data_IF_911262952026
#
_entry.id   IF_911262952026
#
_cell.length_a   1.000
_cell.length_b   1.000
_cell.length_c   1.000
_cell.angle_alpha   90.00
_cell.angle_beta   90.00
_cell.angle_gamma   90.00
#
_symmetry.space_group_name_H-M   'P 1'
#
loop_
_entity.id
_entity.type
_entity.pdbx_description
1 polymer ?
#
# COMPACT_ATOMS: atom_id res chain seq x y z
N UNK A 1 -16.73 15.82 0.37
CA UNK A 1 -17.46 14.65 -0.64
C UNK A 1 -17.18 13.32 -0.54
N UNK A 2 -17.43 12.60 -0.04
CA UNK A 2 -16.79 11.61 0.29
C UNK A 2 -16.58 10.72 -0.73
N UNK A 3 -15.18 10.04 -0.48
CA UNK A 3 -14.81 8.96 -0.84
C UNK A 3 -15.42 7.96 -1.33
N UNK A 4 -14.67 7.84 -2.87
CA UNK A 4 -15.93 6.40 -3.04
C UNK A 4 -16.08 4.96 -2.92
N UNK A 5 -17.54 4.75 -2.27
CA UNK A 5 -17.41 3.63 -1.11
C UNK A 5 -16.97 2.51 -1.46
N UNK A 6 -15.63 2.52 -0.29
CA UNK A 6 -14.75 1.35 -0.44
C UNK A 6 -15.45 0.02 -0.88
N UNK A 7 -14.87 -0.43 -2.19
CA UNK A 7 -15.09 -1.77 -2.59
C UNK A 7 -14.28 -2.49 -1.54
N UNK A 8 -15.10 -3.15 -0.68
CA UNK A 8 -14.64 -4.56 0.33
C UNK A 8 -14.97 -5.74 -0.32
N UNK A 9 -13.80 -5.74 -1.22
CA UNK A 9 -12.91 -7.03 -2.51
C UNK A 9 -12.81 -8.22 -1.01
N UNK A 10 -13.54 -9.08 -1.72
CA UNK A 10 -13.11 -10.32 -0.66
C UNK A 10 -11.72 -10.90 -0.98
N UNK A 11 -11.25 -11.67 0.13
CA UNK A 11 -9.70 -12.16 -0.27
C UNK A 11 -9.47 -13.17 -0.88
N UNK A 12 -10.70 -13.75 -1.86
CA UNK A 12 -10.93 -14.41 -2.75
C UNK A 12 -10.34 -13.82 -3.97
N UNK A 13 -11.12 -12.82 -4.15
CA UNK A 13 -11.76 -12.05 -5.38
C UNK A 13 -10.38 -11.09 -6.10
N UNK A 14 -9.96 -11.11 -4.84
CA UNK A 14 -8.03 -9.89 -4.68
C UNK A 14 -7.25 -11.32 -5.15
N UNK A 15 -7.07 -12.24 -4.64
CA UNK A 15 -6.23 -13.49 -4.86
C UNK A 15 -6.33 -14.22 -6.08
N UNK A 16 -7.55 -13.79 -6.90
CA UNK A 16 -7.79 -14.54 -8.31
C UNK A 16 -7.15 -13.02 -9.54
N UNK A 17 -7.07 -12.28 -9.16
CA UNK A 17 -6.11 -10.76 -9.84
C UNK A 17 -4.31 -10.85 -9.45
N UNK A 18 -4.20 -11.23 -8.60
CA UNK A 18 -2.80 -11.88 -8.60
C UNK A 18 -2.20 -12.57 -6.85
N UNK A 19 -1.00 -12.93 -7.25
CA UNK A 19 -0.40 -13.58 -5.68
C UNK A 19 0.34 -12.43 -5.06
N UNK A 20 -0.48 -12.18 -3.64
CA UNK A 20 -0.05 -11.41 -2.92
C UNK A 20 1.28 -11.82 -2.05
N UNK A 21 1.86 -12.77 -1.85
CA UNK A 21 2.99 -13.71 -0.91
C UNK A 21 3.89 -13.07 -2.26
N UNK A 22 4.15 -13.48 -3.77
CA UNK A 22 4.60 -12.59 -4.73
C UNK A 22 4.82 -10.87 -4.89
N UNK A 23 4.54 -10.36 -4.61
CA UNK A 23 4.18 -8.68 -4.34
C UNK A 23 5.15 -8.53 -3.41
N UNK A 24 4.90 -9.10 -2.24
CA UNK A 24 5.49 -8.83 -1.22
C UNK A 24 6.93 -9.34 -1.14
N UNK A 25 7.35 -10.30 -1.95
CA UNK A 25 8.71 -10.72 -1.81
C UNK A 25 9.44 -10.37 -3.11
N UNK A 26 9.09 -9.26 -4.07
CA UNK A 26 9.39 -8.72 -4.78
C UNK A 26 9.52 -7.37 -4.59
N UNK A 27 8.58 -6.82 -3.55
CA UNK A 27 8.85 -5.78 -2.90
C UNK A 27 10.07 -5.51 -2.08
N UNK A 28 10.56 -6.89 -1.63
CA UNK A 28 11.80 -7.66 -0.96
C UNK A 28 11.60 -7.19 1.10
N UNK A 29 10.43 -7.70 1.25
CA UNK A 29 9.95 -7.80 3.00
C UNK A 29 10.23 -8.72 3.32
N UNK A 30 10.64 -8.31 4.61
CA UNK A 30 11.78 -10.10 5.13
C UNK A 30 11.21 -9.86 6.61
N UNK A 31 12.13 -10.48 7.60
CA UNK A 31 12.10 -10.76 8.84
C UNK A 31 12.74 -9.28 9.67
N UNK A 32 11.82 -9.14 10.69
CA UNK A 32 12.38 -7.98 11.35
C UNK A 32 12.24 -6.18 10.94
N UNK A 33 11.86 -6.08 9.35
CA UNK A 33 11.70 -5.59 8.47
C UNK A 33 10.15 -4.26 9.21
N UNK A 34 10.67 -3.05 9.16
CA UNK A 34 9.25 -2.22 9.36
C UNK A 34 8.82 -1.98 8.00
N UNK A 35 7.11 -2.08 7.97
CA UNK A 35 6.53 -1.94 6.73
C UNK A 35 4.89 -1.19 6.98
N UNK A 36 5.01 -0.28 5.80
CA UNK A 36 3.64 0.90 6.67
C UNK A 36 2.83 0.67 5.07
N UNK A 37 1.49 -0.03 5.29
CA UNK A 37 0.81 -0.02 4.87
C UNK A 37 -0.27 0.63 4.80
N UNK A 38 -0.38 1.68 3.72
CA UNK A 38 -1.15 3.11 3.11
C UNK A 38 -2.04 3.07 2.46
N UNK A 39 -3.70 2.92 2.87
CA UNK A 39 -4.95 2.29 2.28
C UNK A 39 -5.17 1.23 2.72
N UNK A 40 -4.54 0.59 3.91
CA UNK A 40 -4.82 -0.45 3.98
C UNK A 40 -6.18 -1.36 4.11
N UNK A 41 -7.22 -0.37 3.81
CA UNK A 41 -8.45 -1.44 3.77
C UNK A 41 -8.42 -2.27 5.27
N UNK A 42 -8.83 -3.25 5.12
CA UNK A 42 -9.45 -4.37 5.86
C UNK A 42 -8.38 -5.21 6.31
N UNK A 43 -7.14 -4.79 5.89
CA UNK A 43 -5.74 -5.42 6.64
C UNK A 43 -5.44 -6.67 4.99
N UNK A 44 -6.15 -6.61 4.14
CA UNK A 44 -4.89 -8.01 3.14
C UNK A 44 -3.85 -7.98 2.94
N UNK A 45 -3.12 -7.11 2.66
CA UNK A 45 -1.84 -6.71 2.59
C UNK A 45 -0.76 -6.93 4.00
N UNK A 46 -1.67 -5.87 5.24
CA UNK A 46 -1.42 -5.86 6.38
C UNK A 46 -0.98 -7.10 7.23
N UNK A 47 -1.94 -8.14 7.38
CA UNK A 47 -2.31 -8.81 7.89
C UNK A 47 -0.58 -10.44 7.29
N UNK A 48 -0.29 -10.24 5.80
CA UNK A 48 0.66 -11.09 5.47
C UNK A 48 1.92 -10.39 6.17
N UNK A 49 1.87 -9.03 5.61
CA UNK A 49 3.19 -8.38 6.03
C UNK A 49 3.51 -8.82 7.30
N UNK A 50 2.90 -8.55 8.48
CA UNK A 50 2.73 -8.70 9.76
C UNK A 50 3.50 -10.11 10.16
N UNK A 51 3.04 -11.14 9.32
CA UNK A 51 3.15 -12.50 9.42
C UNK A 51 4.39 -12.58 9.08
N UNK A 52 5.16 -12.33 7.86
CA UNK A 52 6.14 -12.08 7.08
C UNK A 52 7.69 -11.55 7.93
N UNK A 53 7.42 -10.11 8.90
CA UNK A 53 7.99 -9.48 9.47
C UNK A 53 8.30 -10.36 11.13
N UNK A 54 7.18 -10.26 11.14
CA UNK A 54 7.42 -11.54 12.41
C UNK A 54 7.38 -10.88 13.80
N UNK A 55 7.49 -11.55 15.05
CA UNK A 55 8.03 -10.36 15.93
C UNK A 55 9.04 -9.09 16.28
N UNK A 56 9.83 -9.47 15.56
CA UNK A 56 10.95 -8.27 15.50
C UNK A 56 10.69 -7.09 14.63
N UNK A 57 9.84 -7.23 13.66
CA UNK A 57 9.22 -6.99 12.42
C UNK A 57 8.06 -5.83 13.59
N UNK A 58 7.58 -4.39 12.36
CA UNK A 58 6.48 -3.82 12.57
C UNK A 58 5.53 -3.45 11.35
N UNK A 59 4.53 -3.50 11.51
CA UNK A 59 3.68 -3.02 10.39
C UNK A 59 2.44 -1.80 11.14
N UNK A 60 3.01 -0.91 10.73
CA UNK A 60 1.87 0.50 10.64
C UNK A 60 0.68 0.43 9.52
N UNK A 61 -0.53 0.64 10.05
CA UNK A 61 -1.34 0.48 8.55
C UNK A 61 -2.27 1.95 9.16
N UNK A 62 -2.61 2.66 7.82
CA UNK A 62 -3.55 3.59 8.01
C UNK A 62 -4.98 3.36 6.54
N UNK A 63 -5.98 3.94 6.93
CA UNK A 63 -7.26 3.65 6.32
C UNK A 63 -8.40 4.95 6.58
N UNK A 64 -8.90 5.90 6.08
CA UNK A 64 -9.54 6.36 5.91
C UNK A 64 -11.17 6.11 6.84
N UNK A 65 -11.22 4.62 6.61
CA UNK A 65 -12.76 3.78 7.05
C UNK A 65 -12.07 3.17 8.73
N UNK A 66 -12.70 4.05 9.61
CA UNK A 66 -12.57 3.58 10.79
C UNK A 66 -13.42 2.07 11.27
N UNK A 67 -14.57 1.61 10.40
CA UNK A 67 -14.60 0.09 10.07
C UNK A 67 -13.76 -0.77 10.08
N UNK A 68 -13.54 -0.48 8.52
CA UNK A 68 -12.19 -1.39 7.98
C UNK A 68 -11.02 -1.44 8.74
N UNK A 69 -10.86 -0.80 9.42
CA UNK A 69 -9.66 -0.49 10.23
C UNK A 69 -9.82 -1.40 11.81
N UNK A 70 -11.33 -1.48 12.15
CA UNK A 70 -11.90 -1.95 13.66
C UNK A 70 -11.68 -3.78 12.83
N UNK A 71 -11.98 -4.09 11.73
CA UNK A 71 -12.10 -5.61 10.79
C UNK A 71 -10.78 -5.91 10.88
N UNK A 72 -9.33 -4.90 10.42
CA UNK A 72 -8.06 -5.30 10.72
C UNK A 72 -7.34 -5.86 11.75
N UNK A 73 -7.57 -5.00 13.12
CA UNK A 73 -7.37 -4.33 14.45
C UNK A 73 -8.33 -6.35 15.12
N UNK A 74 -9.37 -6.77 14.74
CA UNK A 74 -9.66 -7.57 14.98
C UNK A 74 -9.16 -9.27 14.28
N UNK A 75 -8.67 -9.05 12.73
CA UNK A 75 -8.14 -9.87 12.59
C UNK A 75 -6.41 -10.21 12.95
N UNK A 76 -6.22 -9.27 13.12
CA UNK A 76 -4.32 -9.21 13.76
C UNK A 76 -4.66 -9.63 14.87
N UNK A 77 -5.66 -9.59 15.64
CA UNK A 77 -5.94 -10.38 17.48
C UNK A 77 -6.21 -11.67 17.06
N UNK A 78 -7.29 -12.13 16.53
CA UNK A 78 -7.14 -13.68 15.86
C UNK A 78 -6.10 -14.52 15.86
N UNK A 79 -5.33 -13.89 14.84
CA UNK A 79 -3.91 -14.45 14.74
C UNK A 79 -2.83 -13.91 15.66
N UNK A 80 -2.90 -13.61 16.87
CA UNK A 80 -2.21 -13.32 17.38
C UNK A 80 -0.67 -12.42 16.94
N UNK A 81 -1.51 -11.43 16.13
CA UNK A 81 -0.01 -10.61 15.86
C UNK A 81 -0.15 -9.31 16.47
N UNK A 82 0.90 -9.51 17.25
CA UNK A 82 1.23 -8.10 18.26
C UNK A 82 1.89 -7.06 17.67
N UNK A 83 2.43 -7.03 16.41
CA UNK A 83 3.28 -6.57 15.65
C UNK A 83 2.49 -5.48 14.64
N UNK A 84 0.74 -5.26 14.71
CA UNK A 84 0.52 -4.25 14.00
C UNK A 84 0.02 -3.28 14.82
N UNK A 85 0.15 -2.43 14.53
CA UNK A 85 -0.14 -0.49 14.60
C UNK A 85 -1.17 0.22 13.17
N UNK A 86 -2.53 0.22 13.94
CA UNK A 86 -3.68 0.50 12.56
C UNK A 86 -4.34 1.73 13.28
N UNK A 87 -4.34 3.01 12.68
CA UNK A 87 -5.33 3.80 12.93
C UNK A 87 -6.32 4.36 11.25
N UNK A 88 -7.30 4.95 12.19
CA UNK A 88 -8.09 5.43 11.05
C UNK A 88 -7.69 6.90 11.21
N UNK A 89 -7.39 7.34 9.53
CA UNK A 89 -7.04 8.50 9.48
C UNK A 89 -6.83 8.88 7.98
N UNK A 90 -6.65 10.05 7.68
CA UNK A 90 -6.04 10.69 6.06
C UNK A 90 -4.70 10.34 6.03
N UNK A 91 -4.37 9.76 4.60
CA UNK A 91 -2.86 9.24 4.75
C UNK A 91 -1.82 10.83 4.47
N UNK A 92 -2.78 11.67 4.02
CA UNK A 92 -2.24 13.26 3.99
C UNK A 92 -1.61 13.91 5.04
N UNK A 93 -2.20 13.27 6.13
CA UNK A 93 -2.10 13.78 7.61
C UNK A 93 -0.86 12.35 8.47
N UNK A 94 -1.12 11.79 8.13
CA UNK A 94 -0.15 10.62 8.40
C UNK A 94 1.33 10.56 8.17
N UNK A 95 2.02 10.62 9.15
CA UNK A 95 3.50 10.18 9.44
C UNK A 95 3.90 9.33 10.60
N UNK A 96 3.94 7.93 10.73
CA UNK A 96 4.02 6.70 11.84
C UNK A 96 5.18 7.19 12.44
N UNK A 97 6.34 7.28 11.46
CA UNK A 97 8.10 7.84 12.14
C UNK A 97 8.60 8.38 10.90
N UNK A 98 10.16 8.75 11.63
CA UNK A 98 10.92 9.94 10.60
C UNK A 98 12.02 8.20 10.12
N UNK A 99 12.58 8.41 8.88
CA UNK A 99 13.04 7.51 8.75
C UNK A 99 13.36 5.37 9.49
N UNK A 100 12.06 5.27 9.85
CA UNK A 100 12.11 4.19 10.19
C UNK A 100 11.40 2.79 9.50
N UNK A 101 10.76 2.87 8.06
CA UNK A 101 10.07 2.07 7.34
C UNK A 101 11.52 1.49 6.41
N UNK A 102 10.86 0.41 6.28
CA UNK A 102 11.54 -0.88 5.38
C UNK A 102 11.12 -0.78 4.08
N UNK A 103 9.72 -0.36 3.87
CA UNK A 103 8.91 -0.61 2.95
C UNK A 103 7.57 0.23 3.53
N UNK A 104 7.33 1.62 2.38
CA UNK A 104 5.75 1.92 2.50
C UNK A 104 5.00 1.43 1.36
N UNK A 105 3.93 1.18 1.33
CA UNK A 105 3.51 0.05 0.07
C UNK A 105 2.25 0.77 -0.05
N UNK A 106 1.61 1.59 -1.01
CA UNK A 106 0.63 1.24 -1.37
C UNK A 106 -0.51 0.29 -2.24
N UNK A 107 -1.32 -0.12 -2.02
CA UNK A 107 -2.09 -1.02 -3.09
C UNK A 107 -3.49 -0.53 -3.42
N UNK A 108 -3.56 -0.49 -4.52
CA UNK A 108 -4.52 0.12 -5.20
C UNK A 108 -5.15 1.59 -4.52
N UNK A 109 -4.75 2.24 -4.47
CA UNK A 109 -5.24 3.50 -3.32
C UNK A 109 -4.68 4.93 -3.88
N UNK A 110 -3.54 4.79 -4.95
CA UNK A 110 -2.66 6.07 -4.93
C UNK A 110 -2.94 6.90 -6.30
N UNK A 111 -4.40 6.61 -6.61
CA UNK A 111 -5.42 6.93 -7.74
C UNK A 111 -6.79 7.34 -6.69
N UNK A 112 -6.65 7.14 -5.40
CA UNK A 112 -7.64 7.50 -5.00
C UNK A 112 -7.49 8.84 -3.77
N UNK A 113 -6.34 9.22 -3.50
CA UNK A 113 -5.98 10.55 -2.40
C UNK A 113 -6.14 11.69 -3.14
N UNK A 114 -6.59 12.68 -2.11
CA UNK A 114 -6.88 13.69 -2.70
C UNK A 114 -5.81 14.73 -2.92
N UNK A 115 -4.62 14.55 -2.05
CA UNK A 115 -3.09 14.73 -2.70
C UNK A 115 -2.42 13.86 -2.91
N UNK A 116 -2.19 12.89 -3.50
CA UNK A 116 -1.51 12.04 -3.65
C UNK A 116 0.19 12.52 -3.71
N UNK A 117 0.32 13.35 -4.16
CA UNK A 117 2.20 14.31 -3.96
C UNK A 117 2.15 14.44 -2.40
N UNK A 118 1.27 15.01 -1.57
CA UNK A 118 1.86 15.08 0.01
C UNK A 118 1.98 13.57 0.73
N UNK A 119 1.20 12.41 0.45
CA UNK A 119 1.26 11.02 0.62
C UNK A 119 2.50 10.88 0.29
N UNK A 120 3.37 10.99 -0.95
CA UNK A 120 4.53 10.43 -1.44
C UNK A 120 5.32 10.99 -0.49
N UNK A 121 5.28 12.56 -0.08
CA UNK A 121 6.17 13.05 0.79
C UNK A 121 6.22 12.18 2.24
N UNK A 122 4.99 12.62 2.40
CA UNK A 122 4.95 11.97 3.92
C UNK A 122 6.10 10.34 3.26
N UNK A 123 5.56 9.77 3.09
CA UNK A 123 6.18 8.19 2.41
C UNK A 123 7.80 8.80 2.73
N UNK A 124 8.45 9.43 1.82
CA UNK A 124 9.91 10.02 1.61
C UNK A 124 9.68 9.73 2.95
N UNK A 125 9.31 10.76 3.93
CA UNK A 125 10.11 11.23 5.42
C UNK A 125 9.88 9.81 6.40
N UNK A 126 8.90 9.12 6.00
CA UNK A 126 9.22 7.55 6.77
C UNK A 126 10.32 6.49 6.25
N UNK A 127 10.70 6.53 5.01
CA UNK A 127 11.74 5.88 4.62
C UNK A 127 13.15 6.35 5.23
N UNK A 128 13.50 4.67 5.45
CA UNK A 128 14.76 4.96 5.97
C UNK A 128 15.63 5.15 3.97
N UNK A 129 16.29 5.91 4.00
CA UNK A 129 17.54 6.05 3.05
C UNK A 129 17.62 4.59 2.20
N UNK A 130 17.91 3.37 2.54
CA UNK A 130 17.91 2.59 1.44
C UNK A 130 16.71 1.39 1.60
N UNK A 131 15.45 2.39 2.02
CA UNK A 131 14.09 2.16 1.77
C UNK A 131 13.59 1.94 0.74
N UNK A 132 12.21 1.80 0.65
CA UNK A 132 11.42 1.53 -0.86
C UNK A 132 10.42 2.08 -0.35
N UNK A 133 10.04 2.75 -1.54
CA UNK A 133 8.19 2.73 -1.89
C UNK A 133 7.71 1.82 -2.61
N UNK A 134 6.69 1.17 -2.35
CA UNK A 134 5.92 -0.02 -3.39
C UNK A 134 4.55 0.68 -3.95
N UNK A 135 4.33 1.02 -5.12
CA UNK A 135 2.82 1.41 -5.49
C UNK A 135 2.44 0.12 -6.51
N UNK A 136 1.48 -0.94 -6.15
CA UNK A 136 0.52 -1.79 -7.00
C UNK A 136 -0.45 -1.17 -7.21
N UNK A 137 -1.02 -1.07 -8.49
CA UNK A 137 -1.98 -0.42 -9.10
C UNK A 137 -2.43 -0.66 -10.54
N UNK A 138 -3.83 -0.15 -10.63
CA UNK A 138 -4.68 -0.87 -11.62
C UNK A 138 -3.80 0.06 -13.19
N UNK A 139 -3.54 -1.25 -14.19
CA UNK A 139 -3.39 -0.33 -15.24
C UNK A 139 -4.98 0.54 -15.90
N UNK A 140 -4.12 1.39 -16.49
CA UNK A 140 -5.57 2.50 -17.32
C UNK A 140 -5.98 2.28 -18.54
N UNK A 141 -6.80 1.22 -18.35
CA UNK A 141 -7.50 0.17 -19.89
C UNK A 141 -8.90 0.37 -19.83
N UNK A 142 -9.62 0.00 -20.37
CA UNK A 142 -11.27 -0.27 -20.42
C UNK A 142 -11.39 -1.22 -19.91
N UNK A 143 -11.83 -1.48 -18.55
CA UNK A 143 -12.35 -2.85 -18.19
C UNK A 143 -13.52 -3.09 -17.41
N UNK A 144 -13.68 -3.94 -17.34
CA UNK A 144 -15.26 -4.18 -16.81
C UNK A 144 -15.41 -4.13 -14.97
N UNK A 145 -14.39 -4.60 -14.65
CA UNK A 145 -14.25 -4.41 -13.29
C UNK A 145 -13.16 -3.19 -12.90
N UNK A 146 -12.94 -3.28 -11.08
CA UNK A 146 -12.06 -1.62 -10.91
C UNK A 146 -12.45 -0.69 -10.71
N UNK A 147 -11.32 0.36 -10.33
CA UNK A 147 -12.28 1.75 -10.15
C UNK A 147 -12.44 2.20 -11.77
N UNK A 148 -13.40 3.48 -11.66
CA UNK A 148 -13.49 4.22 -13.27
C UNK A 148 -11.83 4.66 -13.76
N UNK A 149 -12.04 4.26 -15.46
CA UNK A 149 -11.25 4.29 -15.76
C UNK A 149 -10.56 6.50 -16.18
N UNK A 150 -11.40 6.59 -15.68
CA UNK A 150 -10.74 8.09 -15.46
C UNK A 150 -9.72 8.68 -14.24
N UNK A 151 -10.17 7.85 -13.60
CA UNK A 151 -9.22 8.33 -12.06
C UNK A 151 -8.14 7.16 -11.65
N UNK A 152 -8.03 6.14 -12.60
CA UNK A 152 -6.37 5.47 -12.83
C UNK A 152 -5.38 6.12 -13.61
N UNK A 153 -4.80 6.20 -12.73
CA UNK A 153 -3.27 6.38 -13.26
C UNK A 153 -2.61 5.18 -14.43
N UNK A 154 -1.82 5.59 -15.54
CA UNK A 154 -1.24 5.20 -16.42
C UNK A 154 0.29 4.75 -15.71
N UNK A 155 0.67 3.71 -15.95
CA UNK A 155 2.02 3.34 -15.37
C UNK A 155 3.04 4.28 -15.47
N UNK A 156 3.52 5.30 -16.60
CA UNK A 156 4.15 5.98 -16.93
C UNK A 156 3.52 7.49 -16.04
N UNK A 157 2.22 7.77 -15.50
CA UNK A 157 1.65 8.52 -14.78
C UNK A 157 2.03 8.44 -13.68
N UNK A 158 2.26 7.36 -13.42
CA UNK A 158 2.28 6.98 -11.98
C UNK A 158 3.70 7.38 -11.83
N UNK A 159 4.25 6.48 -12.51
CA UNK A 159 6.00 6.44 -12.81
C UNK A 159 6.49 8.38 -12.32
N UNK A 160 5.91 9.01 -13.13
CA UNK A 160 6.10 10.55 -13.09
C UNK A 160 5.74 11.33 -12.11
N UNK A 161 4.58 10.99 -11.09
CA UNK A 161 4.32 11.34 -9.74
C UNK A 161 4.78 11.07 -8.62
N UNK A 162 5.64 9.63 -8.71
CA UNK A 162 6.51 8.91 -7.36
C UNK A 162 7.99 10.20 -8.03
N UNK A 163 8.48 10.40 -9.59
CA UNK A 163 10.02 10.94 -9.72
C UNK A 163 9.07 12.10 -9.17
N UNK A 164 7.99 13.37 -9.79
CA UNK A 164 7.92 14.52 -9.05
C UNK A 164 7.77 14.65 -7.50
N UNK A 165 7.35 13.32 -6.94
CA UNK A 165 7.74 13.63 -5.19
C UNK A 165 9.29 13.58 -4.83
N UNK A 166 10.22 13.09 -5.56
CA UNK A 166 11.71 13.06 -5.29
C UNK A 166 12.18 11.88 -5.26
N UNK A 167 11.61 10.49 -5.80
CA UNK A 167 11.86 9.38 -5.75
C UNK A 167 12.83 8.74 -6.90
N UNK A 168 13.42 7.82 -6.63
CA UNK A 168 13.91 7.35 -8.33
C UNK A 168 13.64 5.76 -8.19
N UNK A 169 12.65 5.93 -9.72
CA UNK A 169 12.07 4.80 -9.62
C UNK A 169 13.10 3.76 -10.41
N UNK A 170 13.24 2.45 -9.39
CA UNK A 170 14.15 1.37 -9.79
C UNK A 170 13.50 0.56 -11.20
N UNK A 171 12.29 -0.12 -10.48
CA UNK A 171 11.63 -0.99 -11.38
C UNK A 171 9.79 -0.70 -11.70
N UNK A 172 9.51 -1.09 -12.68
CA UNK A 172 7.97 -1.14 -13.05
C UNK A 172 8.08 -2.22 -13.67
N UNK A 173 6.94 -3.26 -13.71
CA UNK A 173 6.29 -4.02 -14.32
C UNK A 173 4.78 -4.47 -14.07
N UNK A 174 4.34 -5.23 -15.40
CA UNK A 174 3.11 -5.89 -15.38
C UNK A 174 2.92 -7.00 -14.43
N UNK A 175 1.81 -7.13 -13.53
CA UNK A 175 1.21 -8.02 -12.68
C UNK A 175 0.17 -8.46 -12.70
N UNK A 176 -0.28 -9.59 -13.34
CA UNK A 176 -1.28 -10.53 -13.59
C UNK A 176 -1.73 -9.78 -15.28
N UNK A 177 -2.98 -9.74 -15.18
CA UNK A 177 -3.59 -9.15 -16.29
C UNK A 177 -4.04 -7.66 -16.55
N UNK A 178 -3.64 -7.35 -15.23
CA UNK A 178 -4.76 -5.83 -15.22
C UNK A 178 -4.21 -4.71 -13.67
N UNK A 179 -3.02 -5.19 -13.27
CA UNK A 179 -1.97 -4.73 -12.69
C UNK A 179 -0.47 -4.22 -12.99
N UNK A 180 -0.22 -3.22 -12.71
CA UNK A 180 1.62 -3.12 -12.26
C UNK A 180 2.45 -2.54 -11.09
N UNK A 181 3.31 -2.98 -11.08
CA UNK A 181 3.70 -2.66 -9.63
C UNK A 181 4.96 -1.48 -10.11
N UNK A 182 5.41 -0.46 -9.19
CA UNK A 182 6.14 0.33 -9.05
C UNK A 182 7.05 0.53 -8.03
N UNK A 183 8.33 0.04 -7.95
CA UNK A 183 9.16 0.15 -6.79
C UNK A 183 10.02 1.29 -7.46
N UNK A 184 10.18 1.48 -6.35
CA UNK A 184 11.06 3.19 -6.32
C UNK A 184 12.01 3.60 -5.19
N UNK A 185 13.32 4.26 -4.70
CA UNK A 185 13.69 4.76 -3.83
C UNK A 185 13.66 6.33 -3.30
N UNK A 186 13.72 6.58 -1.72
CA UNK A 186 13.98 7.85 -1.97
C UNK A 186 14.85 8.60 -2.15
#
# INVERSE_FOLDING_TARGET
MGCHGGFSLDEATRRSWFNPETILETAGLRSGMVFVDVGCGDGFFTIMAAQVVGPKGMVYAVDTDPSAIDRLKRKASDKRLINVKAVAAEAEETVFCNECADIVFYSIVLHDFHDPVKVLINAKQMLKPSGRLVNLDWKKRQMVHGPPFRIRFSEEQAQTLIRNAGFTVENAHEVGRDHYVIVAKP
#
